data_IF_382575127989
#
_entry.id   IF_382575127989
#
_cell.length_a   1.000
_cell.length_b   1.000
_cell.length_c   1.000
_cell.angle_alpha   90.00
_cell.angle_beta   90.00
_cell.angle_gamma   90.00
#
_symmetry.space_group_name_H-M   'P 1'
#
loop_
_entity.id
_entity.type
_entity.pdbx_description
1 polymer ?
#
# COMPACT_ATOMS: atom_id res chain seq x y z
N UNK A 1 7.38 15.69 8.94
CA UNK A 1 7.23 14.63 7.91
C UNK A 1 8.15 13.73 8.07
N UNK A 2 7.45 12.35 8.22
CA UNK A 2 8.31 10.74 8.44
C UNK A 2 8.53 10.55 7.59
N UNK A 3 9.74 8.96 7.80
CA UNK A 3 9.73 8.62 6.36
C UNK A 3 9.56 7.39 7.24
N UNK A 4 8.26 6.22 6.70
CA UNK A 4 7.99 4.92 6.62
C UNK A 4 8.31 4.32 5.61
N UNK A 5 9.59 2.89 6.61
CA UNK A 5 10.00 2.24 5.93
C UNK A 5 8.80 1.02 5.83
N UNK A 6 8.84 0.55 4.52
CA UNK A 6 7.96 -1.08 4.38
C UNK A 6 8.53 -1.76 3.11
N UNK A 7 8.49 -2.89 3.94
CA UNK A 7 8.56 -3.91 2.45
C UNK A 7 7.69 -4.16 1.17
N UNK A 8 7.96 -4.17 0.01
CA UNK A 8 7.33 -4.53 -0.93
C UNK A 8 7.58 -5.74 -1.75
N UNK A 9 6.58 -6.60 -2.17
CA UNK A 9 6.68 -7.77 -3.15
C UNK A 9 7.40 -7.09 -4.84
N UNK A 10 7.60 -8.22 -5.21
CA UNK A 10 8.43 -7.52 -6.59
C UNK A 10 7.05 -6.85 -7.12
N UNK A 11 6.14 -7.41 -7.53
CA UNK A 11 4.87 -7.58 -8.54
C UNK A 11 4.29 -5.96 -8.41
N UNK A 12 4.61 -5.87 -6.52
CA UNK A 12 4.00 -4.48 -6.31
C UNK A 12 5.00 -3.17 -6.32
N UNK A 13 6.09 -3.79 -5.97
CA UNK A 13 8.09 -2.59 -6.27
C UNK A 13 7.41 -2.44 -7.61
N UNK A 14 7.32 -3.24 -8.96
CA UNK A 14 7.64 -2.96 -10.14
C UNK A 14 6.64 -2.21 -10.39
N UNK A 15 4.70 -2.70 -10.36
CA UNK A 15 4.31 -1.60 -10.91
C UNK A 15 4.08 -0.11 -10.30
N UNK A 16 4.49 0.38 -8.74
CA UNK A 16 4.46 1.26 -8.37
C UNK A 16 5.81 2.38 -8.70
N UNK A 17 6.82 1.17 -9.19
CA UNK A 17 8.44 2.13 -10.33
C UNK A 17 7.41 2.47 -11.20
N UNK A 18 6.91 1.50 -12.28
CA UNK A 18 6.63 1.89 -13.53
C UNK A 18 5.31 3.35 -13.39
N UNK A 19 4.77 3.23 -12.41
CA UNK A 19 3.90 4.38 -12.34
C UNK A 19 2.35 3.84 -12.11
N UNK A 20 2.15 2.47 -12.84
CA UNK A 20 0.92 2.09 -13.21
C UNK A 20 -0.06 1.96 -11.92
N UNK A 21 0.84 1.57 -10.68
CA UNK A 21 -0.12 1.73 -9.75
C UNK A 21 0.12 2.89 -8.73
N UNK A 22 -0.86 3.92 -8.43
CA UNK A 22 -0.49 4.68 -7.15
C UNK A 22 -0.97 4.57 -6.19
N UNK A 23 -1.06 3.31 -5.69
CA UNK A 23 -1.76 3.54 -4.25
C UNK A 23 -1.13 1.83 -3.76
N UNK A 24 -0.76 2.31 -2.33
CA UNK A 24 -1.02 1.15 -1.85
C UNK A 24 -1.36 0.67 -0.56
N UNK A 25 -2.01 -0.63 -0.24
CA UNK A 25 -3.36 -1.21 0.53
C UNK A 25 -2.67 -1.67 1.28
N UNK A 26 -2.77 -1.39 3.09
CA UNK A 26 -1.97 -1.98 3.92
C UNK A 26 -3.00 -2.27 5.08
N UNK A 27 -2.65 -3.03 6.36
CA UNK A 27 -3.23 -3.59 7.31
C UNK A 27 -2.66 -1.91 7.96
N UNK A 28 -3.88 -1.64 8.54
CA UNK A 28 -3.62 0.03 10.03
C UNK A 28 -3.04 -0.78 11.06
N UNK A 29 -1.91 -1.01 10.74
CA UNK A 29 -0.85 -1.13 12.27
C UNK A 29 0.48 -0.66 11.99
N UNK A 30 0.50 1.09 11.56
CA UNK A 30 1.58 2.25 11.47
C UNK A 30 0.35 3.28 11.26
N UNK A 31 1.39 4.47 11.68
CA UNK A 31 0.82 5.58 11.63
C UNK A 31 1.83 6.34 10.39
N UNK A 32 0.68 6.62 9.75
CA UNK A 32 1.20 7.87 8.17
C UNK A 32 0.04 9.05 8.20
N UNK A 33 0.63 10.07 7.79
CA UNK A 33 -0.19 10.88 7.28
C UNK A 33 -0.02 12.03 6.12
N UNK A 34 -0.93 12.14 5.41
CA UNK A 34 -0.85 13.15 4.22
C UNK A 34 0.52 13.79 4.15
N UNK A 35 1.46 13.84 3.08
CA UNK A 35 3.04 14.45 2.95
C UNK A 35 3.98 13.46 3.65
N UNK A 36 3.98 12.32 4.18
CA UNK A 36 4.83 11.76 4.64
C UNK A 36 5.09 10.83 3.36
N UNK A 37 6.61 10.10 3.86
CA UNK A 37 7.52 9.74 2.63
C UNK A 37 6.84 7.87 3.06
N UNK A 38 6.71 6.94 2.27
CA UNK A 38 6.83 5.29 2.31
C UNK A 38 8.08 5.18 1.42
N UNK A 39 9.02 4.34 1.90
CA UNK A 39 9.76 4.29 1.61
C UNK A 39 9.18 2.30 1.50
N UNK A 40 9.48 2.20 0.15
CA UNK A 40 9.48 0.82 -0.04
C UNK A 40 10.54 -0.10 -0.61
N UNK A 41 10.70 -1.01 0.30
CA UNK A 41 12.31 -2.22 0.31
C UNK A 41 11.67 -3.27 -0.68
N UNK A 42 12.37 -3.57 -1.85
CA UNK A 42 11.71 -4.97 -2.49
C UNK A 42 12.75 -5.84 -2.15
N UNK A 43 11.80 -6.90 -1.64
CA UNK A 43 12.07 -8.26 -0.97
C UNK A 43 11.78 -9.22 -1.85
N UNK A 44 12.78 -9.97 -1.81
CA UNK A 44 12.36 -11.31 -3.13
C UNK A 44 11.88 -12.54 -1.76
N UNK A 45 10.63 -12.75 -2.29
CA UNK A 45 10.15 -14.44 -1.84
C UNK A 45 11.13 -15.51 -1.87
N UNK A 46 11.94 -15.75 -3.04
CA UNK A 46 12.58 -16.96 -3.19
C UNK A 46 13.71 -16.88 -2.75
N UNK A 47 14.55 -15.93 -2.73
CA UNK A 47 15.70 -15.92 -1.94
C UNK A 47 15.78 -15.48 -0.85
N UNK A 48 14.55 -14.64 -0.03
CA UNK A 48 14.42 -14.38 1.28
C UNK A 48 15.12 -13.21 1.74
N UNK A 49 15.51 -12.11 0.48
CA UNK A 49 16.36 -10.95 1.08
C UNK A 49 15.89 -10.01 0.08
N UNK A 50 16.55 -8.89 0.71
CA UNK A 50 15.96 -7.39 0.25
C UNK A 50 16.98 -7.50 -1.08
N UNK A 51 16.46 -7.40 -2.23
CA UNK A 51 17.11 -6.76 -3.37
C UNK A 51 18.36 -5.74 -3.75
N UNK A 52 18.28 -4.87 -2.71
CA UNK A 52 18.64 -3.77 -2.78
C UNK A 52 18.24 -2.55 -3.30
N UNK A 53 17.24 -2.82 -3.81
CA UNK A 53 16.28 -1.40 -4.79
C UNK A 53 15.24 -1.22 -3.28
N UNK A 54 14.85 0.34 -3.70
CA UNK A 54 14.15 1.08 -3.06
C UNK A 54 12.96 1.92 -3.90
N UNK A 55 12.06 2.59 -3.57
CA UNK A 55 11.71 3.47 -4.39
C UNK A 55 10.99 4.10 -2.76
N UNK A 56 10.90 5.68 -3.19
CA UNK A 56 10.60 6.36 -2.19
C UNK A 56 9.13 7.21 -2.58
N UNK A 57 7.75 7.29 -2.35
CA UNK A 57 6.65 7.62 -2.65
C UNK A 57 5.92 8.81 -1.74
N UNK A 58 5.69 9.89 -2.15
CA UNK A 58 4.89 10.96 -0.95
C UNK A 58 3.68 10.23 -1.04
N UNK A 59 3.35 10.19 0.68
CA UNK A 59 1.81 9.88 0.74
C UNK A 59 0.53 11.01 0.21
N UNK A 60 0.13 10.75 -0.54
CA UNK A 60 -1.08 12.19 -1.57
C UNK A 60 -2.21 11.89 -0.13
N UNK A 61 -2.65 10.71 -0.48
CA UNK A 61 -4.23 10.72 0.21
C UNK A 61 -3.92 9.48 1.11
N UNK A 62 -4.39 9.72 2.35
CA UNK A 62 -4.44 8.51 2.94
C UNK A 62 -5.98 8.07 3.94
N UNK A 63 -6.46 7.13 3.16
CA UNK A 63 -7.56 6.67 3.92
C UNK A 63 -7.72 5.75 4.79
N UNK A 64 -7.68 5.79 6.19
CA UNK A 64 -7.88 4.39 7.32
C UNK A 64 -9.20 4.35 7.61
N UNK A 65 -9.95 2.91 7.48
CA UNK A 65 -11.15 2.96 8.16
C UNK A 65 -11.04 1.39 8.42
N UNK A 66 -12.41 1.32 9.07
CA UNK A 66 -12.46 -0.21 9.53
C UNK A 66 -13.77 -0.77 9.08
N UNK A 67 -13.65 -2.04 9.02
CA UNK A 67 -14.54 -2.70 7.85
C UNK A 67 -16.28 -2.18 8.71
N UNK A 68 -16.16 -2.61 9.44
CA UNK A 68 -17.63 -2.03 10.89
C UNK A 68 -18.05 -1.27 10.27
N UNK A 69 -17.14 0.19 9.97
CA UNK A 69 -17.92 1.53 10.02
C UNK A 69 -17.95 2.04 8.14
N UNK A 70 -17.69 0.77 7.56
CA UNK A 70 -18.26 0.67 6.00
C UNK A 70 -19.83 0.76 5.73
N UNK A 71 -20.37 1.59 5.02
CA UNK A 71 -21.45 2.08 4.28
C UNK A 71 -22.24 0.55 4.02
N UNK A 72 -21.70 -0.65 3.83
CA UNK A 72 -22.33 -1.86 3.50
C UNK A 72 -22.30 -3.18 4.11
N UNK A 73 -22.89 -3.86 3.92
CA UNK A 73 -23.07 -4.88 5.03
C UNK A 73 -21.89 -5.59 5.44
N UNK A 74 -21.20 -5.91 6.45
CA UNK A 74 -20.36 -7.33 6.10
C UNK A 74 -20.40 -8.41 5.82
N UNK A 75 -21.81 -9.16 5.25
CA UNK A 75 -21.47 -10.37 4.84
C UNK A 75 -21.56 -10.09 3.38
N UNK A 76 -21.98 -8.78 2.84
CA UNK A 76 -21.78 -8.48 1.58
C UNK A 76 -20.25 -8.05 0.83
N UNK A 77 -19.59 -7.18 2.13
CA UNK A 77 -18.52 -7.07 2.02
C UNK A 77 -17.40 -8.27 1.93
N UNK A 78 -17.73 -9.63 2.50
CA UNK A 78 -17.09 -10.71 2.44
C UNK A 78 -17.03 -11.60 0.88
N UNK A 79 -18.36 -11.65 0.77
CA UNK A 79 -18.92 -11.90 -0.21
C UNK A 79 -18.53 -11.48 -1.51
N UNK A 80 -18.40 -10.45 -1.78
CA UNK A 80 -17.73 -9.67 -3.22
C UNK A 80 -16.69 -8.57 -2.84
N UNK A 81 -15.68 -8.82 -1.46
CA UNK A 81 -14.14 -7.74 -1.36
C UNK A 81 -14.66 -6.12 -1.56
N UNK A 82 -13.55 -6.07 -1.64
CA UNK A 82 -13.38 -4.08 -2.12
C UNK A 82 -12.47 -4.13 -3.16
N UNK A 83 -12.66 -3.02 -3.83
CA UNK A 83 -11.86 -2.53 -4.72
C UNK A 83 -11.37 -1.16 -4.47
N UNK A 84 -9.88 -1.02 -5.39
CA UNK A 84 -9.30 0.02 -5.11
C UNK A 84 -9.15 0.33 -6.66
N UNK A 85 -9.55 1.85 -6.90
CA UNK A 85 -9.38 2.20 -8.29
C UNK A 85 -8.69 3.75 -8.46
N UNK A 86 -7.23 3.29 -8.67
CA UNK A 86 -6.71 4.53 -9.52
C UNK A 86 -7.25 5.06 -10.46
N UNK A 87 -7.33 6.42 -9.94
CA UNK A 87 -7.47 7.33 -11.21
C UNK A 87 -6.19 7.98 -11.91
N UNK A 88 -6.15 8.93 -13.10
CA UNK A 88 -5.41 9.10 -14.16
C UNK A 88 -5.20 10.34 -13.52
#
# INVERSE_FOLDING_TARGET
MAVIKKKAWPELFEAVVSGKKKYDLRLNEFEINEGDTLLLEEWDPKTKTYTGRSVEKKAGHVWKFKLDKLFWPEEEMKQKGLQIISLE
#
